data_IF_682137190745
#
_entry.id   IF_682137190745
#
_cell.length_a   1.000
_cell.length_b   1.000
_cell.length_c   1.000
_cell.angle_alpha   90.00
_cell.angle_beta   90.00
_cell.angle_gamma   90.00
#
_symmetry.space_group_name_H-M   'P 1'
#
loop_
_entity.id
_entity.type
_entity.pdbx_description
1 polymer ?
#
# COMPACT_ATOMS: atom_id res chain seq x y z
N UNK A 1 19.60 5.17 -1.39
CA UNK A 1 19.22 3.52 -1.72
C UNK A 1 19.65 3.46 -2.92
N UNK A 2 19.98 2.40 -3.30
CA UNK A 2 20.30 1.81 -5.07
C UNK A 2 18.99 0.83 -5.49
N UNK A 3 18.49 0.87 -6.38
CA UNK A 3 17.15 -0.07 -7.26
C UNK A 3 17.92 -1.23 -8.00
N UNK A 4 17.56 -2.16 -7.50
CA UNK A 4 17.97 -3.38 -8.48
C UNK A 4 16.90 -4.20 -8.71
N UNK A 5 17.15 -5.08 -9.41
CA UNK A 5 15.78 -6.15 -9.89
C UNK A 5 15.20 -6.91 -8.85
N UNK A 6 16.04 -6.89 -8.13
CA UNK A 6 15.13 -7.73 -6.04
C UNK A 6 14.82 -6.98 -5.60
N UNK A 7 14.65 -5.44 -6.07
CA UNK A 7 14.03 -4.53 -5.08
C UNK A 7 12.15 -4.80 -4.57
N UNK A 8 11.89 -5.02 -3.54
CA UNK A 8 10.76 -5.25 -3.07
C UNK A 8 9.84 -3.81 -3.35
N UNK A 9 8.96 -3.75 -4.22
CA UNK A 9 7.72 -2.67 -3.66
C UNK A 9 6.79 -2.40 -3.02
N UNK A 10 6.98 -1.49 -2.12
CA UNK A 10 5.88 -1.21 -1.06
C UNK A 10 5.44 0.44 -1.34
N UNK A 11 3.92 0.37 -0.99
CA UNK A 11 3.52 2.24 -1.79
C UNK A 11 2.63 2.82 -0.50
N UNK A 12 2.24 3.99 -0.76
CA UNK A 12 0.95 4.67 -0.48
C UNK A 12 0.49 5.11 -1.26
N UNK A 13 -1.11 4.81 -1.32
CA UNK A 13 -1.79 5.38 -1.89
C UNK A 13 -2.86 6.54 -1.27
N UNK A 14 -3.21 7.71 -2.15
CA UNK A 14 -4.15 9.00 -1.81
C UNK A 14 -4.23 9.69 -3.34
N UNK A 15 -5.36 10.40 -2.58
CA UNK A 15 -5.73 11.53 -3.24
C UNK A 15 -5.85 12.88 -3.07
N UNK A 16 -4.62 13.75 -2.87
CA UNK A 16 -3.35 13.71 -3.29
C UNK A 16 -2.61 13.04 -2.13
N UNK A 17 -1.66 12.67 -3.00
CA UNK A 17 -0.35 11.73 -2.09
C UNK A 17 0.91 12.41 -2.03
N UNK A 18 1.22 12.99 -3.12
CA UNK A 18 2.58 13.43 -3.16
C UNK A 18 3.82 14.19 -2.28
N UNK A 19 2.95 14.46 -1.47
CA UNK A 19 3.30 15.51 -0.03
C UNK A 19 3.36 14.60 1.59
N UNK A 20 2.86 13.01 0.87
CA UNK A 20 3.04 12.34 1.84
C UNK A 20 4.58 11.97 2.42
N UNK A 21 4.89 12.34 3.90
CA UNK A 21 6.49 12.23 4.55
C UNK A 21 6.54 10.29 4.84
N UNK A 22 5.63 9.61 4.44
CA UNK A 22 6.11 8.12 4.05
C UNK A 22 7.07 7.54 3.63
N UNK A 23 7.09 8.03 2.23
CA UNK A 23 8.32 7.29 1.40
C UNK A 23 9.36 7.81 1.77
N UNK A 24 9.74 9.14 2.60
CA UNK A 24 11.11 9.42 3.43
C UNK A 24 11.62 8.72 4.48
N UNK A 25 10.40 8.52 5.57
CA UNK A 25 10.31 7.63 6.59
C UNK A 25 10.77 6.19 6.26
N UNK A 26 9.76 5.23 5.46
CA UNK A 26 10.29 4.15 5.16
C UNK A 26 11.39 3.66 4.57
N UNK A 27 11.88 4.48 3.35
CA UNK A 27 13.03 4.52 2.90
C UNK A 27 14.50 4.53 3.57
N UNK A 28 14.06 5.53 4.36
CA UNK A 28 15.45 5.56 5.41
C UNK A 28 15.32 4.22 6.60
N UNK A 29 14.40 3.89 6.94
CA UNK A 29 13.94 2.68 7.96
C UNK A 29 15.04 1.38 7.20
N UNK A 30 14.74 1.53 5.65
CA UNK A 30 14.36 0.25 4.97
C UNK A 30 16.56 0.48 4.42
N UNK A 31 16.31 1.50 4.42
CA UNK A 31 18.21 1.32 4.09
C UNK A 31 19.05 1.22 5.38
N UNK A 32 18.68 1.45 6.54
CA UNK A 32 19.20 1.62 8.05
C UNK A 32 19.41 -0.02 8.23
N UNK A 33 17.90 -0.50 8.00
CA UNK A 33 17.87 -1.78 8.18
C UNK A 33 18.62 -2.74 7.06
N UNK A 34 19.34 -2.24 6.26
CA UNK A 34 19.74 -2.97 4.84
C UNK A 34 18.91 -4.11 3.93
N UNK A 35 17.62 -3.40 4.26
CA UNK A 35 16.71 -4.02 3.44
C UNK A 35 16.72 -3.76 1.67
N UNK A 36 16.59 -4.50 0.91
CA UNK A 36 15.99 -4.37 -0.61
C UNK A 36 14.76 -4.10 -1.10
N UNK A 37 14.55 -2.71 -0.40
CA UNK A 37 12.91 -2.50 -0.35
C UNK A 37 12.45 -0.60 -0.78
N UNK A 38 11.79 -0.83 -1.54
CA UNK A 38 11.48 0.43 -1.69
C UNK A 38 9.72 0.91 -1.33
N UNK A 39 9.76 2.09 -1.02
CA UNK A 39 8.64 3.15 -0.52
C UNK A 39 8.16 3.68 -1.49
N UNK A 40 7.15 4.14 -2.51
CA UNK A 40 6.94 5.04 -3.34
C UNK A 40 5.22 5.50 -3.05
N UNK A 41 5.19 6.85 -3.38
CA UNK A 41 3.58 7.37 -3.48
C UNK A 41 3.01 6.86 -4.86
N UNK A 42 2.11 6.24 -4.83
CA UNK A 42 0.92 6.61 -5.97
C UNK A 42 -0.18 7.36 -5.63
N UNK A 43 -0.80 8.11 -6.98
CA UNK A 43 -1.95 9.18 -6.69
C UNK A 43 -2.78 8.33 -7.71
N UNK A 44 -3.83 7.59 -6.76
CA UNK A 44 -4.80 6.72 -7.18
C UNK A 44 -6.18 7.74 -7.20
N UNK A 45 -6.46 7.79 -8.57
CA UNK A 45 -7.98 8.98 -8.46
C UNK A 45 -8.95 7.70 -7.72
N UNK A 46 -10.33 8.18 -6.87
CA UNK A 46 -11.03 7.40 -6.40
C UNK A 46 -11.92 6.51 -7.44
N UNK A 47 -12.16 6.48 -8.34
CA UNK A 47 -12.30 5.83 -9.67
C UNK A 47 -11.63 4.84 -9.96
N UNK A 48 -10.16 4.56 -10.09
CA UNK A 48 -9.41 3.87 -10.26
C UNK A 48 -8.65 2.93 -8.96
N UNK A 49 -9.41 2.94 -7.94
CA UNK A 49 -8.80 2.02 -6.88
C UNK A 49 -9.21 0.80 -7.00
N UNK A 50 -10.34 0.18 -7.13
CA UNK A 50 -10.29 -1.29 -8.07
C UNK A 50 -9.29 -1.55 -8.54
N UNK A 51 -8.87 -0.85 -9.62
CA UNK A 51 -8.04 -1.05 -11.09
C UNK A 51 -6.66 -1.17 -9.92
N UNK A 52 -6.44 -0.28 -8.86
CA UNK A 52 -4.95 -0.45 -8.54
C UNK A 52 -4.94 -1.47 -7.04
N UNK A 53 -6.24 -2.12 -6.70
CA UNK A 53 -6.21 -3.22 -5.77
C UNK A 53 -5.92 -4.68 -7.20
N UNK A 54 -6.19 -4.38 -8.07
CA UNK A 54 -5.98 -5.76 -9.27
C UNK A 54 -4.36 -5.94 -9.57
N UNK A 55 -3.78 -4.05 -9.57
CA UNK A 55 -2.34 -3.97 -9.96
C UNK A 55 -1.73 -4.47 -8.61
N UNK A 56 -2.00 -4.16 -7.52
CA UNK A 56 -1.24 -5.00 -6.23
C UNK A 56 -1.28 -6.32 -6.52
N UNK A 57 -2.03 -7.42 -6.67
CA UNK A 57 -2.15 -8.53 -7.14
C UNK A 57 -1.37 -8.97 -8.58
N UNK A 58 -1.44 -7.98 -9.42
CA UNK A 58 -0.73 -8.51 -10.62
C UNK A 58 1.15 -8.46 -10.92
N UNK A 59 1.25 -6.83 -9.78
CA UNK A 59 2.40 -6.17 -9.98
C UNK A 59 3.57 -7.04 -8.52
N UNK A 60 2.92 -7.94 -7.58
CA UNK A 60 3.94 -8.78 -6.76
C UNK A 60 3.90 -7.63 -5.42
N UNK A 61 2.98 -6.32 -5.41
CA UNK A 61 3.44 -5.42 -4.41
C UNK A 61 2.97 -6.05 -3.21
N UNK A 62 3.93 -6.11 -2.10
CA UNK A 62 3.80 -6.90 -1.17
C UNK A 62 2.86 -6.32 0.30
N UNK A 63 2.83 -4.75 -0.23
CA UNK A 63 2.62 -3.93 0.83
C UNK A 63 2.15 -2.31 0.70
N UNK A 64 0.67 -1.84 1.26
CA UNK A 64 0.24 -0.73 0.42
C UNK A 64 -0.61 0.15 1.84
N UNK A 65 0.43 1.25 2.52
CA UNK A 65 -0.54 2.20 2.68
C UNK A 65 -1.69 2.89 2.18
N UNK A 66 -2.59 3.49 2.82
CA UNK A 66 -3.93 3.52 1.73
C UNK A 66 -4.32 4.96 2.58
N UNK A 67 -4.42 6.06 2.40
CA UNK A 67 -4.91 7.61 2.83
C UNK A 67 -6.42 7.77 2.67
N UNK A 68 -6.80 8.91 2.84
CA UNK A 68 -7.63 10.17 2.15
C UNK A 68 -7.62 9.97 0.56
N UNK A 69 -9.01 9.62 -0.09
CA UNK A 69 -10.13 9.20 0.73
C UNK A 69 -10.02 7.81 0.62
N UNK A 70 -9.44 6.58 0.02
CA UNK A 70 -9.61 5.62 0.19
C UNK A 70 -9.75 4.29 1.14
N UNK A 71 -9.74 4.95 2.29
CA UNK A 71 -9.69 3.84 3.54
C UNK A 71 -10.95 2.89 3.79
N UNK A 72 -12.29 3.84 3.53
CA UNK A 72 -13.06 2.92 3.70
C UNK A 72 -13.94 2.24 2.79
N UNK A 73 -13.60 2.70 1.33
CA UNK A 73 -13.53 2.14 0.14
C UNK A 73 -12.66 1.15 -0.30
N UNK A 74 -11.44 0.51 0.52
CA UNK A 74 -10.83 -0.41 0.82
C UNK A 74 -11.67 -1.47 0.81
N UNK A 75 -12.19 -1.61 2.33
CA UNK A 75 -13.13 -2.43 2.82
C UNK A 75 -13.80 -3.83 2.27
N UNK A 76 -14.99 -3.10 1.19
CA UNK A 76 -15.10 -4.44 0.01
C UNK A 76 -13.99 -4.88 -0.99
N UNK A 77 -13.04 -4.38 -0.67
CA UNK A 77 -12.26 -4.58 -2.13
C UNK A 77 -11.14 -5.69 -1.40
N UNK A 78 -11.14 -5.95 -0.46
CA UNK A 78 -10.25 -6.54 1.00
C UNK A 78 -10.73 -8.31 0.22
N UNK A 79 -9.59 -9.04 0.44
CA UNK A 79 -10.58 -10.92 0.34
C UNK A 79 -10.85 -11.55 2.38
N UNK A 80 -9.70 -10.02 2.61
CA UNK A 80 -9.66 -11.06 4.40
C UNK A 80 -9.54 -9.03 5.43
N UNK A 81 -10.55 -8.82 6.09
CA UNK A 81 -10.40 -7.31 6.99
C UNK A 81 -10.22 -7.68 8.33
N UNK A 82 -9.44 -7.25 8.95
CA UNK A 82 -8.76 -7.57 10.50
C UNK A 82 -10.40 -6.84 10.96
N UNK A 83 -10.77 -8.17 12.28
CA UNK A 83 -11.71 -7.61 13.78
C UNK A 83 -11.53 -5.71 13.08
N UNK A 84 -10.56 -5.32 13.89
CA UNK A 84 -10.28 -3.71 14.48
C UNK A 84 -10.58 -3.05 12.77
N UNK A 85 -9.76 -3.28 12.34
CA UNK A 85 -10.48 -2.46 10.76
C UNK A 85 -11.61 -2.78 10.41
N UNK A 86 -12.34 -3.59 10.50
CA UNK A 86 -13.98 -4.08 9.91
C UNK A 86 -15.00 -3.45 11.03
N UNK A 87 -13.93 -3.04 12.51
CA UNK A 87 -15.08 -2.72 13.53
C UNK A 87 -15.26 -0.74 13.42
N UNK A 88 -13.71 -0.92 12.90
CA UNK A 88 -13.41 1.43 12.49
C UNK A 88 -14.29 1.49 10.98
N UNK A 89 -14.33 -0.01 10.04
CA UNK A 89 -15.07 0.80 9.18
C UNK A 89 -14.09 0.98 7.72
N UNK A 90 -12.71 0.61 7.89
CA UNK A 90 -11.59 1.34 7.48
C UNK A 90 -10.70 0.71 7.20
N UNK A 91 -9.59 0.76 6.60
CA UNK A 91 -8.68 -0.23 5.76
C UNK A 91 -7.62 1.23 5.41
N UNK A 92 -6.28 0.77 6.22
CA UNK A 92 -5.04 1.78 6.06
C UNK A 92 -3.71 0.98 5.36
N UNK A 93 -4.14 -0.30 6.02
CA UNK A 93 -2.27 -0.51 5.39
C UNK A 93 -3.37 -2.66 4.76
N UNK A 94 -2.61 -2.38 3.63
CA UNK A 94 -2.95 -3.59 3.03
C UNK A 94 -1.66 -4.77 2.96
N UNK A 95 -1.96 -6.12 2.94
CA UNK A 95 -0.34 -6.63 2.94
C UNK A 95 -1.20 -8.13 2.42
N UNK A 96 -0.32 -7.67 0.99
CA UNK A 96 -0.65 -8.93 0.16
C UNK A 96 0.05 -10.15 0.29
N UNK A 97 -0.62 -11.28 0.40
CA UNK A 97 0.07 -12.74 1.51
C UNK A 97 -0.42 -13.65 -0.41
N UNK A 98 0.41 -13.52 -1.23
CA UNK A 98 0.76 -14.54 -2.66
C UNK A 98 -0.92 -14.28 -3.16
N UNK A 99 -0.80 -12.96 -3.34
CA UNK A 99 -2.15 -12.92 -3.93
C UNK A 99 -3.92 -12.69 -3.17
N UNK A 100 -3.58 -12.93 -1.92
CA UNK A 100 -4.93 -12.47 -0.78
C UNK A 100 -4.31 -11.45 -0.09
N UNK A 101 -5.01 -10.48 -0.26
CA UNK A 101 -5.39 -9.00 -0.08
C UNK A 101 -6.06 -9.30 1.34
N UNK A 102 -4.80 -8.72 2.62
CA UNK A 102 -5.53 -8.53 3.72
C UNK A 102 -5.11 -7.05 4.32
N UNK A 103 -6.36 -6.76 5.09
CA UNK A 103 -6.76 -5.01 5.07
C UNK A 103 -7.01 -5.00 6.96
#
# INVERSE_FOLDING_TARGET
MQIQGTTIVTCVWGWPVRHSLSPPMHNAAFQHLGMDWCYVPFAVAPEALAEAVRGVRALGIVGVNATIPHKEALVPLMDWVDPHAGAIGAVNTIHNDGGVLRG
#
